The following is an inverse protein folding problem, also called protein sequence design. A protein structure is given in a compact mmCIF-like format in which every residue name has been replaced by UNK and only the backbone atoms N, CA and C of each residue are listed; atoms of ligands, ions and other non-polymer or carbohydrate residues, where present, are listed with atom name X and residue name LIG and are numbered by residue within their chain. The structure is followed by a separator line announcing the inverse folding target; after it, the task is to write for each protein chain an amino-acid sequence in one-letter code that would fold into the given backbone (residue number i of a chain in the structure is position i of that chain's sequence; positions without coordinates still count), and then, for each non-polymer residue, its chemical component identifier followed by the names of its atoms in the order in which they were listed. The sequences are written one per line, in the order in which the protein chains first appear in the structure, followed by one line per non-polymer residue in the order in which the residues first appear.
data_IF_372085750498
#
_entry.id   IF_372085750498
#
_cell.length_a   1.000
_cell.length_b   1.000
_cell.length_c   1.000
_cell.angle_alpha   90.00
_cell.angle_beta   90.00
_cell.angle_gamma   90.00
#
_symmetry.space_group_name_H-M   'P 1'
#
loop_
_entity.id
_entity.type
_entity.pdbx_description
1 polymer ?
#
# COMPACT_ATOMS: atom_id res chain seq x y z
N UNK A 1 -13.91 -59.25 53.75
CA UNK A 1 -14.49 -59.12 52.67
C UNK A 1 -14.51 -57.68 51.53
N UNK A 2 -14.32 -57.81 50.39
CA UNK A 2 -14.47 -56.34 49.59
C UNK A 2 -13.14 -55.82 49.61
N UNK A 3 -12.17 -56.04 48.93
CA UNK A 3 -11.08 -55.13 47.86
C UNK A 3 -11.63 -53.56 47.92
N UNK A 4 -10.57 -52.52 48.13
CA UNK A 4 -10.69 -51.73 46.96
C UNK A 4 -9.34 -50.97 47.17
N UNK A 5 -8.25 -51.09 45.74
CA UNK A 5 -6.95 -50.76 46.02
C UNK A 5 -6.88 -49.20 46.09
N UNK A 6 -5.59 -48.96 46.88
CA UNK A 6 -4.11 -48.56 46.97
C UNK A 6 -4.25 -47.32 45.62
N UNK A 7 -4.01 -46.37 46.54
CA UNK A 7 -3.18 -45.00 45.30
C UNK A 7 -2.83 -44.02 45.99
N UNK A 8 -2.04 -44.04 46.73
CA UNK A 8 -1.19 -42.98 47.21
C UNK A 8 0.62 -42.97 46.35
N UNK A 9 0.61 -41.88 45.69
CA UNK A 9 1.82 -41.12 44.93
C UNK A 9 1.64 -40.29 43.81
N UNK A 10 2.71 -39.08 43.98
CA UNK A 10 3.52 -38.48 42.80
C UNK A 10 2.82 -36.88 42.11
N UNK A 11 3.01 -35.69 42.09
CA UNK A 11 4.07 -35.36 42.23
C UNK A 11 3.97 -35.21 40.65
N UNK A 12 4.04 -33.97 40.12
CA UNK A 12 4.47 -33.44 39.11
C UNK A 12 5.03 -34.37 37.88
N UNK A 13 4.12 -34.15 37.05
CA UNK A 13 4.92 -34.77 35.31
C UNK A 13 3.91 -34.19 34.17
N UNK A 14 4.80 -32.82 34.03
CA UNK A 14 4.36 -32.68 32.31
C UNK A 14 3.49 -32.06 31.68
N UNK A 15 3.19 -30.95 31.89
CA UNK A 15 2.34 -30.20 30.82
C UNK A 15 3.59 -29.41 30.12
N UNK A 16 4.19 -30.49 29.29
CA UNK A 16 4.79 -30.05 27.90
C UNK A 16 4.03 -30.42 26.89
N UNK A 17 3.43 -28.77 26.40
CA UNK A 17 2.85 -28.47 24.92
C UNK A 17 3.48 -27.50 24.42
N UNK A 18 3.78 -27.62 23.12
CA UNK A 18 4.34 -26.91 22.38
C UNK A 18 6.16 -25.92 22.39
N UNK A 19 6.83 -27.08 21.83
CA UNK A 19 7.87 -26.51 21.19
C UNK A 19 8.66 -26.46 19.87
N UNK A 20 7.66 -27.27 18.95
CA UNK A 20 8.26 -27.86 17.82
C UNK A 20 7.64 -26.79 16.67
N UNK A 21 6.40 -26.08 16.85
CA UNK A 21 5.69 -25.26 15.85
C UNK A 21 6.60 -23.97 15.76
N UNK A 22 7.26 -23.85 17.04
CA UNK A 22 8.06 -22.53 16.89
C UNK A 22 9.45 -22.27 15.48
N UNK A 23 10.10 -23.41 15.42
CA UNK A 23 10.69 -23.23 13.97
C UNK A 23 10.49 -23.15 12.64
N UNK A 24 9.39 -24.09 12.31
CA UNK A 24 8.82 -24.05 11.42
C UNK A 24 8.24 -22.20 11.22
N UNK A 25 7.51 -22.07 12.24
CA UNK A 25 6.83 -20.63 11.62
C UNK A 25 7.88 -19.30 11.86
N UNK A 26 8.82 -19.81 12.65
CA UNK A 26 10.02 -18.56 11.97
C UNK A 26 10.53 -18.58 10.87
N UNK A 27 10.65 -20.26 10.51
CA UNK A 27 11.55 -20.33 8.75
C UNK A 27 10.49 -20.13 7.94
N UNK A 28 9.11 -20.00 8.07
CA UNK A 28 8.33 -19.14 7.28
C UNK A 28 8.27 -17.97 7.05
N UNK A 29 8.25 -17.08 8.33
CA UNK A 29 8.32 -15.64 8.50
C UNK A 29 9.20 -15.11 7.99
N UNK A 30 10.65 -15.73 8.31
CA UNK A 30 11.92 -15.42 7.42
C UNK A 30 11.82 -15.45 5.83
N UNK A 31 11.19 -16.19 5.51
CA UNK A 31 11.23 -16.30 3.90
C UNK A 31 10.08 -15.20 3.40
N UNK A 32 8.58 -15.11 4.27
CA UNK A 32 8.26 -13.93 3.64
C UNK A 32 8.48 -12.60 3.60
N UNK A 33 9.28 -12.54 4.68
CA UNK A 33 10.18 -11.48 4.96
C UNK A 33 11.22 -10.73 3.91
N UNK A 34 11.78 -12.07 3.54
CA UNK A 34 13.14 -12.09 2.58
C UNK A 34 12.20 -11.75 1.10
N UNK A 35 11.14 -12.53 0.77
CA UNK A 35 10.08 -12.20 -0.63
C UNK A 35 9.83 -10.79 -0.42
N UNK A 36 9.42 -10.14 0.68
CA UNK A 36 9.15 -8.71 0.65
C UNK A 36 10.54 -7.87 0.53
N UNK A 37 11.44 -8.12 0.82
CA UNK A 37 12.69 -7.22 0.57
C UNK A 37 13.31 -7.22 -0.52
N UNK A 38 13.05 -8.71 -1.66
CA UNK A 38 13.00 -8.68 -3.03
C UNK A 38 12.56 -7.95 -3.81
N UNK A 39 10.83 -8.31 -3.40
CA UNK A 39 10.15 -7.17 -4.14
C UNK A 39 10.54 -5.87 -3.78
N UNK A 40 10.91 -5.42 -2.84
CA UNK A 40 11.20 -3.93 -3.18
C UNK A 40 12.15 -3.45 -3.57
N UNK A 41 13.39 -4.13 -3.34
CA UNK A 41 14.74 -3.39 -4.38
C UNK A 41 13.89 -3.80 -5.82
N UNK A 42 12.82 -4.37 -6.56
CA UNK A 42 12.69 -4.72 -7.76
C UNK A 42 11.21 -3.41 -8.18
N UNK A 43 11.36 -3.16 -7.20
CA UNK A 43 10.36 -1.22 -6.97
C UNK A 43 9.08 -2.04 -7.20
N UNK A 44 8.50 -3.21 -6.87
CA UNK A 44 6.92 -3.76 -6.70
C UNK A 44 6.74 -3.33 -5.02
N UNK A 45 6.52 -2.27 -4.80
CA UNK A 45 6.11 -1.86 -3.43
C UNK A 45 4.47 -2.08 -3.12
N UNK A 46 3.76 -2.50 -4.23
CA UNK A 46 1.97 -3.35 -3.93
C UNK A 46 2.51 -4.82 -3.12
N UNK A 47 2.87 -5.30 -3.93
CA UNK A 47 3.19 -6.45 -3.73
C UNK A 47 4.25 -6.73 -1.99
N UNK A 48 5.32 -6.21 -2.10
CA UNK A 48 5.88 -5.42 -1.03
C UNK A 48 5.08 -5.39 0.60
N UNK A 49 4.06 -4.57 0.22
CA UNK A 49 2.96 -4.21 1.29
C UNK A 49 1.89 -5.11 1.46
N UNK A 50 1.65 -6.30 0.54
CA UNK A 50 1.13 -7.33 0.81
C UNK A 50 1.57 -8.28 1.62
N UNK A 51 3.13 -8.49 1.26
CA UNK A 51 3.71 -9.66 1.64
C UNK A 51 4.03 -9.13 3.12
N UNK A 52 4.29 -7.80 3.57
CA UNK A 52 4.42 -7.76 4.95
C UNK A 52 2.77 -7.34 5.66
N UNK A 53 1.97 -7.30 5.00
CA UNK A 53 0.57 -7.66 5.92
C UNK A 53 0.23 -9.03 5.99
N UNK A 54 0.69 -9.75 5.02
CA UNK A 54 0.44 -11.62 5.38
C UNK A 54 1.14 -11.84 6.37
N UNK A 55 2.74 -11.25 6.56
CA UNK A 55 3.51 -11.67 7.54
C UNK A 55 2.18 -11.63 8.89
N UNK A 56 2.57 -10.45 9.06
CA UNK A 56 2.00 -9.85 10.35
C UNK A 56 0.61 -10.82 10.83
N UNK A 57 0.11 -10.69 10.08
CA UNK A 57 -1.57 -11.92 10.12
C UNK A 57 -1.34 -12.89 10.44
N UNK A 58 -0.28 -13.83 9.67
CA UNK A 58 -0.21 -15.05 9.52
C UNK A 58 0.63 -15.49 10.70
N UNK A 59 2.08 -14.81 11.03
CA UNK A 59 2.87 -14.91 12.05
C UNK A 59 3.28 -14.26 13.06
N UNK A 60 1.65 -13.92 13.72
CA UNK A 60 2.32 -12.34 14.81
C UNK A 60 3.15 -12.92 15.88
N UNK A 61 4.12 -13.99 15.99
CA UNK A 61 4.71 -14.20 17.21
C UNK A 61 6.34 -14.15 16.74
N UNK A 62 6.45 -13.74 15.29
CA UNK A 62 7.25 -13.66 14.14
C UNK A 62 7.75 -12.29 14.76
N UNK A 63 8.19 -11.89 16.11
CA UNK A 63 8.34 -10.86 16.86
C UNK A 63 9.54 -10.22 15.82
N UNK A 64 10.97 -10.26 15.69
CA UNK A 64 11.73 -9.64 15.25
C UNK A 64 11.85 -9.74 13.61
N UNK A 65 10.76 -10.18 12.92
CA UNK A 65 10.63 -10.31 11.56
C UNK A 65 9.69 -9.10 11.49
N UNK A 66 8.84 -9.30 11.96
CA UNK A 66 7.65 -8.18 12.07
C UNK A 66 8.18 -6.80 12.33
N UNK A 67 9.20 -6.79 13.21
CA UNK A 67 10.10 -5.21 13.66
C UNK A 67 10.66 -5.19 12.63
N UNK A 68 10.86 -5.77 11.76
CA UNK A 68 11.77 -5.72 10.43
C UNK A 68 11.22 -5.39 9.19
N UNK A 69 10.05 -5.71 9.10
CA UNK A 69 8.72 -5.56 8.45
C UNK A 69 7.95 -4.62 8.55
N UNK A 70 7.78 -3.77 9.73
CA UNK A 70 7.42 -2.43 9.93
C UNK A 70 8.15 -1.53 9.45
N UNK A 71 10.07 -1.31 9.26
CA UNK A 71 10.12 -0.45 8.97
C UNK A 71 10.31 -0.88 7.16
N UNK A 72 10.48 -1.63 6.93
CA UNK A 72 10.17 -1.78 5.32
C UNK A 72 8.58 -1.49 4.86
N UNK A 73 7.69 -1.60 5.94
CA UNK A 73 5.92 -0.89 4.98
C UNK A 73 6.37 0.28 4.87
N UNK A 74 7.03 0.77 6.01
CA UNK A 74 6.95 2.59 5.97
C UNK A 74 8.07 2.74 4.57
N UNK A 75 9.08 2.51 4.59
CA UNK A 75 9.45 2.34 3.47
C UNK A 75 8.86 2.03 1.77
N UNK A 76 8.20 0.97 1.66
CA UNK A 76 7.71 0.80 0.71
C UNK A 76 6.11 1.28 0.62
N UNK A 77 5.81 2.13 1.43
CA UNK A 77 4.55 2.96 1.53
C UNK A 77 5.00 4.36 0.96
N UNK A 78 6.02 4.94 1.68
CA UNK A 78 6.68 6.35 1.05
C UNK A 78 7.35 6.37 -0.28
N UNK A 79 7.53 5.06 -1.16
CA UNK A 79 8.07 5.02 -1.94
C UNK A 79 6.93 4.75 -3.40
N UNK A 80 6.12 4.02 -2.90
CA UNK A 80 4.63 3.69 -3.68
C UNK A 80 3.84 5.09 -3.74
N UNK A 81 3.81 6.10 -2.45
CA UNK A 81 3.10 7.20 -3.02
C UNK A 81 3.99 8.34 -3.75
N UNK A 82 5.13 8.38 -3.68
CA UNK A 82 6.05 9.19 -4.63
C UNK A 82 6.38 8.64 -5.84
N UNK A 83 6.27 6.78 -6.02
CA UNK A 83 5.62 6.83 -7.60
C UNK A 83 4.31 6.99 -8.37
N UNK A 84 3.40 6.87 -7.46
CA UNK A 84 1.82 7.32 -8.08
C UNK A 84 2.27 9.30 -7.98
N UNK A 85 2.60 9.77 -7.32
CA UNK A 85 2.42 11.33 -7.63
C UNK A 85 3.01 11.78 -9.34
N UNK A 86 4.23 10.86 -9.35
CA UNK A 86 5.06 10.65 -10.46
C UNK A 86 4.16 11.08 -11.58
N UNK A 87 3.33 9.37 -11.59
CA UNK A 87 2.51 8.63 -12.83
C UNK A 87 1.26 9.87 -12.71
N UNK A 88 1.31 10.18 -11.53
CA UNK A 88 -0.28 11.06 -12.02
C UNK A 88 0.00 12.44 -12.35
N UNK A 89 1.22 13.13 -12.11
CA UNK A 89 1.93 14.28 -12.62
C UNK A 89 2.12 14.35 -14.02
N UNK A 90 2.38 13.42 -14.84
CA UNK A 90 2.66 13.01 -15.85
C UNK A 90 1.17 13.65 -16.65
N UNK A 91 0.80 12.13 -16.37
CA UNK A 91 -0.86 12.31 -17.15
C UNK A 91 -1.85 13.74 -16.80
N UNK A 92 -1.64 14.57 -15.45
CA UNK A 92 -1.97 15.77 -15.20
C UNK A 92 -1.47 17.00 -15.90
N UNK A 93 -0.21 16.79 -16.39
CA UNK A 93 0.24 18.02 -17.71
C UNK A 93 -0.19 17.18 -19.01
N UNK A 94 -0.23 16.29 -19.59
CA UNK A 94 -0.81 15.70 -20.41
C UNK A 94 -2.40 16.44 -20.70
N UNK A 95 -3.02 16.51 -19.42
CA UNK A 95 -4.18 16.29 -20.00
C UNK A 95 -4.27 18.16 -19.80
N UNK A 96 -3.35 18.76 -18.94
CA UNK A 96 -3.34 20.37 -19.41
C UNK A 96 -3.13 20.93 -20.44
N UNK A 97 -2.20 20.35 -21.21
CA UNK A 97 -1.75 20.60 -22.81
C UNK A 97 -3.11 20.26 -23.62
N UNK A 98 -3.31 19.02 -23.68
CA UNK A 98 -4.74 19.07 -24.50
C UNK A 98 -5.98 20.23 -23.82
N UNK A 99 -6.34 20.55 -22.94
CA UNK A 99 -7.42 21.52 -22.57
C UNK A 99 -6.92 23.08 -22.74
N UNK A 100 -5.43 23.31 -22.68
CA UNK A 100 -5.19 24.48 -23.55
C UNK A 100 -5.12 24.22 -24.51
N UNK A 101 -5.04 23.68 -25.37
CA UNK A 101 -5.08 23.54 -26.91
C UNK A 101 -6.25 23.78 -27.27
N UNK A 102 -7.59 22.58 -26.79
CA UNK A 102 -8.94 23.14 -26.74
C UNK A 102 -9.29 23.89 -26.62
N UNK A 103 -9.06 24.91 -25.14
CA UNK A 103 -9.16 25.88 -24.88
C UNK A 103 -9.11 26.82 -25.49
N UNK A 104 -8.11 27.33 -26.27
CA UNK A 104 -7.46 27.98 -27.78
C UNK A 104 -8.32 28.16 -29.18
N UNK A 105 -8.55 26.69 -29.36
CA UNK A 105 -9.32 26.48 -30.22
C UNK A 105 -11.01 27.18 -30.45
N UNK A 106 -11.70 26.69 -29.57
CA UNK A 106 -13.14 27.16 -28.71
C UNK A 106 -13.29 28.46 -28.66
N UNK A 107 -12.19 28.65 -27.79
CA UNK A 107 -12.52 30.08 -27.66
C UNK A 107 -12.43 31.51 -29.23
N UNK A 108 -11.41 30.85 -29.78
CA UNK A 108 -11.05 31.54 -31.06
C UNK A 108 -12.26 30.99 -32.05
N UNK A 109 -12.83 30.84 -31.62
CA UNK A 109 -14.50 29.70 -32.64
C UNK A 109 -15.81 30.87 -32.07
N UNK A 110 -15.44 30.52 -30.73
CA UNK A 110 -16.78 31.31 -29.75
C UNK A 110 -16.67 32.82 -29.95
N UNK A 111 -15.61 33.44 -30.18
CA UNK A 111 -15.23 35.01 -30.42
C UNK A 111 -15.77 35.30 -31.64
N UNK A 112 -16.22 34.31 -32.70
CA UNK A 112 -16.49 34.62 -34.35
C UNK A 112 -18.21 34.20 -34.29
N UNK A 113 -18.48 33.56 -33.02
CA UNK A 113 -19.91 32.49 -33.20
C UNK A 113 -20.16 31.33 -34.20
N UNK A 114 -18.86 30.54 -34.11
CA UNK A 114 -18.65 29.52 -34.99
C UNK A 114 -19.18 28.12 -34.25
N UNK A 115 -18.84 28.39 -32.75
CA UNK A 115 -18.46 27.47 -31.78
C UNK A 115 -19.58 26.05 -31.70
N UNK A 116 -19.24 24.99 -31.89
CA UNK A 116 -19.98 23.75 -32.03
C UNK A 116 -20.36 23.64 -30.76
N UNK A 117 -21.72 23.16 -30.28
CA UNK A 117 -21.95 22.43 -29.24
C UNK A 117 -21.36 21.00 -28.56
N UNK A 118 -20.49 20.17 -30.00
CA UNK A 118 -19.78 19.23 -29.71
C UNK A 118 -18.54 19.79 -29.00
N UNK A 119 -17.80 21.06 -29.39
CA UNK A 119 -16.57 21.66 -29.19
C UNK A 119 -16.83 22.09 -27.64
N UNK A 120 -17.60 22.57 -27.46
CA UNK A 120 -18.43 22.90 -25.92
C UNK A 120 -18.19 22.07 -25.36
N UNK A 121 -18.86 21.15 -25.45
CA UNK A 121 -18.83 19.53 -24.76
C UNK A 121 -17.43 18.83 -24.11
N UNK A 122 -16.94 18.82 -25.38
CA UNK A 122 -15.39 18.14 -25.67
C UNK A 122 -14.74 19.03 -25.01
N UNK A 123 -14.79 20.24 -24.50
CA UNK A 123 -14.06 21.56 -23.71
C UNK A 123 -14.49 20.93 -22.36
N UNK A 124 -15.64 20.88 -21.70
CA UNK A 124 -16.18 20.61 -20.77
C UNK A 124 -15.65 19.13 -20.00
N UNK A 125 -15.69 17.81 -21.11
CA UNK A 125 -15.04 17.24 -20.82
C UNK A 125 -13.18 17.03 -20.38
N UNK A 126 -12.71 17.54 -21.34
CA UNK A 126 -11.36 17.97 -20.88
C UNK A 126 -10.89 18.29 -19.48
N UNK A 127 -11.86 19.33 -19.08
CA UNK A 127 -12.06 20.02 -17.52
C UNK A 127 -11.97 19.39 -16.75
N UNK A 128 -12.81 18.64 -16.68
CA UNK A 128 -13.04 17.48 -15.76
C UNK A 128 -12.34 16.56 -15.74
N UNK A 129 -11.53 16.17 -16.88
CA UNK A 129 -10.61 15.05 -16.52
C UNK A 129 -9.04 15.72 -15.91
N UNK A 130 -8.80 16.80 -16.04
CA UNK A 130 -7.77 17.60 -15.84
C UNK A 130 -8.28 17.83 -14.24
N UNK A 131 -9.50 18.44 -13.64
CA UNK A 131 -9.62 18.57 -12.63
C UNK A 131 -9.47 17.46 -11.64
N UNK A 132 -10.17 15.79 -12.27
CA UNK A 132 -10.24 14.85 -11.80
C UNK A 132 -8.70 14.37 -11.25
N UNK A 133 -7.50 15.15 -12.04
CA UNK A 133 -6.28 14.53 -12.20
C UNK A 133 -5.58 15.28 -11.12
N UNK A 134 -5.93 16.41 -10.99
CA UNK A 134 -5.55 17.38 -10.15
C UNK A 134 -5.64 16.68 -8.52
N UNK A 135 -6.79 16.44 -7.98
CA UNK A 135 -7.87 16.04 -7.06
C UNK A 135 -6.47 14.96 -6.46
N UNK A 136 -6.38 13.93 -7.83
CA UNK A 136 -5.54 12.44 -7.22
C UNK A 136 -4.36 13.39 -6.88
N UNK A 137 -3.61 14.24 -7.68
CA UNK A 137 -2.45 14.29 -7.41
C UNK A 137 -2.15 15.29 -5.70
N UNK A 138 -2.75 16.04 -5.73
CA UNK A 138 -3.39 16.55 -4.37
C UNK A 138 -3.45 15.33 -2.84
N UNK A 139 -4.35 14.57 -3.82
CA UNK A 139 -4.71 13.25 -2.90
C UNK A 139 -3.60 12.55 -2.28
N UNK A 140 -2.45 12.13 -3.22
CA UNK A 140 -1.71 11.63 -3.03
C UNK A 140 -0.19 12.17 -2.67
N UNK A 141 -0.37 14.06 -2.61
CA UNK A 141 0.52 14.84 -2.27
C UNK A 141 0.37 14.91 -0.56
N UNK A 142 -0.67 14.62 -0.11
CA UNK A 142 -1.17 15.19 0.86
C UNK A 142 -1.08 13.36 1.94
N UNK A 143 -0.87 12.21 1.44
CA UNK A 143 -0.41 10.91 1.82
C UNK A 143 0.21 11.20 1.89
N UNK A 144 1.78 11.28 1.17
CA UNK A 144 2.88 11.55 1.69
C UNK A 144 3.40 12.62 2.86
N UNK A 145 2.77 13.51 2.94
CA UNK A 145 3.10 14.31 4.07
C UNK A 145 2.69 13.29 5.24
N UNK A 146 1.26 13.41 5.28
CA UNK A 146 1.16 12.18 6.75
C UNK A 146 1.89 11.39 7.17
N UNK A 147 2.24 10.41 5.96
CA UNK A 147 3.73 9.22 6.18
C UNK A 147 4.86 10.14 6.83
N UNK A 148 5.01 10.61 6.12
CA UNK A 148 6.67 11.60 6.87
C UNK A 148 6.52 12.28 8.08
N UNK A 149 5.35 13.08 8.26
CA UNK A 149 4.62 13.35 9.68
C UNK A 149 4.54 12.03 10.67
N UNK A 150 3.99 11.28 10.55
CA UNK A 150 4.17 9.45 11.44
C UNK A 150 5.14 9.16 11.39
N UNK A 151 6.25 9.33 11.11
CA UNK A 151 7.64 9.19 10.59
C UNK A 151 8.70 9.75 11.80
N UNK A 152 8.17 10.68 12.33
CA UNK A 152 8.75 11.95 12.72
C UNK A 152 8.43 11.60 14.53
N UNK A 153 7.54 11.02 14.42
CA UNK A 153 6.72 10.96 15.85
C UNK A 153 7.23 9.83 16.11
#
# INVERSE_FOLDING_TARGET
MRKKHILLAAIIAATTIASSCTDKDKTEAQTILKAAQENFEKGDYEKTLFLIDSLRNSHPKAIEERKTALKLFQDASEKLAQKQIIDTDGKLQEAQRVLDNLTRIVNAKKSRGEATAEELSSLTKAKIRRDSLQARFDGQCATVRVIREKRKR
#
